data_IF_337301794078
#
_entry.id   IF_337301794078
#
_cell.length_a   1.000
_cell.length_b   1.000
_cell.length_c   1.000
_cell.angle_alpha   90.00
_cell.angle_beta   90.00
_cell.angle_gamma   90.00
#
_symmetry.space_group_name_H-M   'P 1'
#
loop_
_entity.id
_entity.type
_entity.pdbx_description
1 polymer ?
#
# COMPACT_ATOMS: atom_id res chain seq x y z
N UNK A 1 -1.21 -11.90 22.71
CA UNK A 1 -2.06 -11.17 23.88
C UNK A 1 -2.67 -10.45 22.42
N UNK A 2 -3.88 -10.29 22.31
CA UNK A 2 -5.25 -9.89 21.23
C UNK A 2 -5.66 -8.32 21.63
N UNK A 3 -5.17 -7.64 20.75
CA UNK A 3 -5.59 -6.26 21.45
C UNK A 3 -6.49 -5.75 20.92
N UNK A 4 -7.62 -5.71 21.75
CA UNK A 4 -9.23 -5.43 21.22
C UNK A 4 -9.05 -4.16 20.78
N UNK A 5 -10.08 -3.62 19.59
CA UNK A 5 -10.14 -2.83 19.32
C UNK A 5 -11.18 -1.66 19.91
N UNK A 6 -11.14 -1.74 21.36
CA UNK A 6 -11.19 -0.92 22.41
C UNK A 6 -10.28 0.10 22.58
N UNK A 7 -8.91 -0.74 22.54
CA UNK A 7 -7.97 0.18 22.90
C UNK A 7 -7.27 0.69 21.90
N UNK A 8 -7.27 0.03 20.38
CA UNK A 8 -6.76 0.94 19.64
C UNK A 8 -8.04 2.34 19.70
N UNK A 9 -8.98 2.13 19.65
CA UNK A 9 -9.73 3.61 19.77
C UNK A 9 -9.37 4.65 21.30
N UNK A 10 -8.80 4.06 22.17
CA UNK A 10 -8.66 4.53 23.29
C UNK A 10 -7.18 5.27 23.44
N UNK A 11 -6.20 4.70 22.64
CA UNK A 11 -5.04 4.83 22.58
C UNK A 11 -5.03 6.13 21.09
N UNK A 12 -5.91 6.27 20.48
CA UNK A 12 -6.66 7.03 18.92
C UNK A 12 -5.26 6.44 17.96
N UNK A 13 -5.50 5.20 17.60
CA UNK A 13 -4.66 4.46 16.58
C UNK A 13 -5.80 4.63 15.55
N UNK A 14 -7.21 4.87 15.66
CA UNK A 14 -8.07 4.88 14.32
C UNK A 14 -7.83 6.29 13.81
N UNK A 15 -7.59 7.24 13.97
CA UNK A 15 -6.91 8.40 13.84
C UNK A 15 -5.63 8.51 13.09
N UNK A 16 -4.60 7.66 13.31
CA UNK A 16 -3.25 7.74 12.53
C UNK A 16 -3.69 6.06 11.56
N UNK A 17 -4.26 5.59 11.43
CA UNK A 17 -4.98 4.52 10.54
C UNK A 17 -5.47 5.29 9.44
N UNK A 18 -6.44 6.24 9.97
CA UNK A 18 -7.33 7.27 8.93
C UNK A 18 -6.74 8.19 8.19
N UNK A 19 -5.38 8.89 8.87
CA UNK A 19 -4.61 9.53 8.16
C UNK A 19 -3.51 9.03 7.03
N UNK A 20 -3.25 8.03 7.15
CA UNK A 20 -2.32 6.76 6.54
C UNK A 20 -3.49 6.70 5.40
N UNK A 21 -4.52 6.29 5.62
CA UNK A 21 -5.62 5.89 4.74
C UNK A 21 -5.66 6.67 3.65
N UNK A 22 -5.88 8.16 4.04
CA UNK A 22 -6.43 9.29 3.41
C UNK A 22 -4.72 9.61 1.97
N UNK A 23 -4.05 9.25 2.49
CA UNK A 23 -2.58 9.11 1.85
C UNK A 23 -2.35 7.96 0.69
N UNK A 24 -2.88 6.96 0.95
CA UNK A 24 -3.50 5.75 0.07
C UNK A 24 -3.59 6.15 -1.61
N UNK A 25 -3.00 6.16 -2.40
CA UNK A 25 -3.59 6.32 -3.89
C UNK A 25 -3.99 4.84 -4.37
N UNK A 26 -3.93 3.76 -3.78
CA UNK A 26 -5.03 2.83 -4.46
C UNK A 26 -5.64 2.23 -3.66
N UNK A 27 -6.54 1.31 -3.89
CA UNK A 27 -7.96 0.39 -2.99
C UNK A 27 -7.36 -0.05 -1.99
N UNK A 28 -6.61 -0.83 -3.12
CA UNK A 28 -5.12 -2.17 -2.01
C UNK A 28 -4.75 -1.37 -0.84
N UNK A 29 -3.55 -0.57 -1.00
CA UNK A 29 -3.33 0.02 -0.33
C UNK A 29 -4.32 0.78 1.23
N UNK A 30 -5.22 1.19 0.80
CA UNK A 30 -6.31 1.73 1.43
C UNK A 30 -6.64 0.37 2.07
N UNK A 31 -7.06 -0.71 1.82
CA UNK A 31 -7.13 -1.92 2.61
C UNK A 31 -6.37 -2.86 3.09
N UNK A 32 -5.12 -2.48 3.17
CA UNK A 32 -3.86 -3.28 3.38
C UNK A 32 -3.43 -1.92 5.11
N UNK A 33 -3.99 -1.21 4.84
CA UNK A 33 -4.07 -0.03 6.27
C UNK A 33 -5.19 -0.49 6.89
N UNK A 34 -6.83 -0.73 6.27
CA UNK A 34 -7.60 -1.02 7.80
C UNK A 34 -7.16 -2.02 8.00
N UNK A 35 -6.60 -3.32 7.40
CA UNK A 35 -6.71 -4.71 7.71
C UNK A 35 -4.98 -4.94 8.94
N UNK A 36 -4.14 -3.91 8.72
CA UNK A 36 -3.19 -3.77 9.93
C UNK A 36 -3.04 -3.86 11.10
N UNK A 37 -2.24 -5.16 11.64
CA UNK A 37 -2.47 -4.97 13.38
C UNK A 37 -1.54 -5.37 13.91
N UNK A 38 -1.56 -5.04 15.02
CA UNK A 38 -0.09 -4.61 15.98
C UNK A 38 0.61 -6.28 16.27
N UNK A 39 1.55 -6.19 16.23
CA UNK A 39 2.32 -7.66 15.97
C UNK A 39 3.04 -7.74 17.51
N UNK A 40 3.30 -8.89 18.35
CA UNK A 40 4.01 -9.24 19.00
C UNK A 40 5.20 -9.82 19.39
N UNK A 41 5.57 -10.43 17.61
CA UNK A 41 6.75 -10.82 17.72
C UNK A 41 7.92 -9.57 17.34
N UNK A 42 8.76 -9.54 18.32
CA UNK A 42 9.91 -8.93 18.64
C UNK A 42 10.69 -8.84 17.12
N UNK A 43 10.82 -9.96 16.40
CA UNK A 43 11.72 -9.90 15.09
C UNK A 43 10.54 -8.86 14.23
N UNK A 44 9.50 -9.42 14.17
CA UNK A 44 8.59 -8.74 12.75
C UNK A 44 8.28 -7.18 13.33
N UNK A 45 8.22 -7.12 14.40
CA UNK A 45 8.50 -5.52 15.01
C UNK A 45 9.27 -4.30 14.45
N UNK A 46 10.44 -5.41 14.64
CA UNK A 46 11.55 -5.01 13.94
C UNK A 46 12.04 -4.44 12.76
N UNK A 47 11.36 -5.55 12.02
CA UNK A 47 11.96 -5.63 10.62
C UNK A 47 10.82 -4.77 10.01
N UNK A 48 9.42 -4.27 10.21
CA UNK A 48 8.94 -3.19 9.71
C UNK A 48 9.23 -1.57 9.89
N UNK A 49 9.91 -1.41 11.23
CA UNK A 49 10.75 -0.54 11.54
C UNK A 49 11.73 -0.02 10.67
N UNK A 50 12.77 -1.03 10.55
CA UNK A 50 13.52 -1.28 9.72
C UNK A 50 13.19 -0.67 8.43
N UNK A 51 12.19 -1.41 7.61
CA UNK A 51 11.36 -1.07 6.16
C UNK A 51 10.98 0.45 5.93
N UNK A 52 10.33 0.46 7.48
CA UNK A 52 9.42 2.45 7.30
C UNK A 52 11.00 3.43 7.20
N UNK A 53 12.41 2.99 8.31
CA UNK A 53 12.91 3.94 8.28
C UNK A 53 14.06 4.07 7.08
N UNK A 54 14.34 2.81 6.43
CA UNK A 54 14.87 3.00 4.84
C UNK A 54 14.03 3.36 3.66
N UNK A 55 12.82 3.38 3.84
CA UNK A 55 11.12 4.22 3.11
C UNK A 55 11.96 5.64 3.21
N UNK A 56 11.88 5.91 5.10
CA UNK A 56 12.10 7.57 4.91
C UNK A 56 13.09 7.85 4.45
N UNK A 57 14.20 7.27 4.90
CA UNK A 57 15.72 7.92 4.29
C UNK A 57 15.84 7.74 2.59
N UNK A 58 14.57 7.16 2.19
CA UNK A 58 15.13 7.46 0.64
C UNK A 58 14.03 8.18 0.11
N UNK A 59 13.22 8.43 0.64
CA UNK A 59 12.36 10.05 0.61
C UNK A 59 12.90 11.29 1.23
N UNK A 60 13.64 11.32 1.94
CA UNK A 60 14.59 12.55 2.19
C UNK A 60 15.59 12.48 1.08
N UNK A 61 16.27 11.67 1.00
CA UNK A 61 17.84 12.18 0.11
C UNK A 61 17.38 11.62 -1.46
N UNK A 62 16.29 11.03 -2.08
CA UNK A 62 16.43 10.88 -3.29
C UNK A 62 15.16 11.55 -3.95
N UNK A 63 15.56 12.39 -4.51
CA UNK A 63 14.76 13.49 -5.76
C UNK A 63 13.70 12.77 -6.31
N UNK A 64 14.50 12.06 -7.15
CA UNK A 64 13.87 11.41 -8.29
C UNK A 64 12.72 9.65 -7.58
N UNK A 65 12.61 9.69 -6.49
CA UNK A 65 11.84 8.30 -6.20
C UNK A 65 10.24 9.00 -6.31
N UNK A 66 10.05 8.20 -7.06
CA UNK A 66 8.38 8.09 -7.42
C UNK A 66 7.05 8.42 -6.23
N UNK A 67 6.85 9.25 -6.11
CA UNK A 67 5.89 9.09 -4.96
C UNK A 67 4.14 9.48 -5.47
N UNK A 68 4.33 9.14 -7.42
CA UNK A 68 2.87 9.27 -7.32
C UNK A 68 2.72 8.44 -8.61
N UNK A 69 1.90 8.38 -8.97
CA UNK A 69 1.80 7.55 -10.79
C UNK A 69 1.29 6.36 -10.27
N UNK A 70 1.13 5.72 -9.19
CA UNK A 70 0.57 4.53 -9.10
C UNK A 70 -0.58 4.37 -9.06
N UNK A 71 -1.42 3.19 -9.86
CA UNK A 71 -2.45 2.86 -10.34
C UNK A 71 -2.72 1.96 -9.58
N UNK A 72 -4.24 1.79 -9.17
CA UNK A 72 -4.69 -0.01 -9.26
C UNK A 72 -5.33 -0.71 -10.02
N UNK A 73 -4.71 -1.88 -10.15
CA UNK A 73 -4.79 -2.62 -11.58
C UNK A 73 -5.52 -4.08 -11.14
N UNK A 74 -5.61 -4.03 -10.00
CA UNK A 74 -5.88 -5.45 -9.37
C UNK A 74 -7.45 -5.57 -10.09
N UNK A 75 -8.45 -5.01 -10.02
CA UNK A 75 -9.90 -5.05 -11.05
C UNK A 75 -9.79 -5.53 -12.14
N UNK A 76 -8.73 -5.26 -13.13
CA UNK A 76 -9.41 -5.69 -14.28
C UNK A 76 -7.92 -6.56 -14.72
N UNK A 77 -6.94 -6.98 -14.17
CA UNK A 77 -6.09 -8.12 -13.73
C UNK A 77 -6.40 -9.46 -13.55
N UNK A 78 -7.10 -9.46 -11.95
CA UNK A 78 -8.09 -10.72 -11.99
C UNK A 78 -8.44 -11.34 -13.20
N UNK A 79 -9.42 -10.88 -13.55
CA UNK A 79 -10.58 -11.58 -14.84
C UNK A 79 -9.64 -12.44 -15.54
N UNK A 80 -8.31 -11.76 -16.03
CA UNK A 80 -7.17 -12.07 -16.85
C UNK A 80 -6.14 -13.27 -16.45
N UNK A 81 -6.77 -14.50 -15.11
CA UNK A 81 -6.49 -15.51 -14.99
C UNK A 81 -7.32 -16.30 -15.28
N UNK A 82 -8.36 -15.92 -16.19
CA UNK A 82 -9.65 -16.64 -16.75
C UNK A 82 -9.25 -17.00 -18.15
N UNK A 83 -8.99 -18.01 -18.64
CA UNK A 83 -8.80 -18.36 -20.44
C UNK A 83 -9.49 -17.31 -21.06
N UNK A 84 -10.84 -16.91 -21.51
CA UNK A 84 -11.62 -16.21 -21.65
C UNK A 84 -11.88 -14.73 -21.98
N UNK A 85 -10.86 -14.13 -20.39
CA UNK A 85 -10.67 -12.46 -20.59
C UNK A 85 -9.87 -12.16 -21.49
N UNK A 86 -10.04 -10.64 -21.59
CA UNK A 86 -9.20 -9.78 -22.61
C UNK A 86 -9.21 -8.36 -21.62
N UNK A 87 -8.33 -7.76 -21.99
CA UNK A 87 -8.11 -6.43 -21.46
C UNK A 87 -8.65 -5.29 -22.41
N UNK A 88 -9.43 -4.23 -22.31
CA UNK A 88 -9.24 -3.33 -22.92
C UNK A 88 -8.82 -2.43 -22.98
N UNK A 89 -8.90 -0.77 -24.02
CA UNK A 89 -7.64 -0.63 -24.23
C UNK A 89 -7.17 0.96 -22.95
N UNK A 90 -8.23 0.90 -22.51
CA UNK A 90 -8.30 1.86 -21.30
C UNK A 90 -7.48 1.70 -20.04
N UNK A 91 -8.11 -0.05 -19.73
CA UNK A 91 -7.38 -0.69 -19.14
C UNK A 91 -5.98 -0.91 -19.11
N UNK A 92 -5.55 -1.35 -20.68
CA UNK A 92 -4.22 -0.99 -20.92
C UNK A 92 -3.03 -0.04 -20.59
N UNK A 93 -3.66 1.10 -21.07
CA UNK A 93 -2.92 2.11 -20.70
C UNK A 93 -2.94 2.53 -19.21
N UNK A 94 -3.80 2.35 -18.59
CA UNK A 94 -3.64 2.27 -17.11
C UNK A 94 -2.15 1.13 -16.31
N UNK A 95 -2.45 -0.16 -17.22
CA UNK A 95 -1.51 -0.58 -16.65
C UNK A 95 0.14 -0.31 -17.25
N UNK A 96 0.48 -0.32 -18.47
CA UNK A 96 0.99 0.82 -18.94
C UNK A 96 1.87 1.71 -18.27
N UNK A 97 0.77 2.76 -17.95
CA UNK A 97 1.82 4.20 -16.80
C UNK A 97 1.49 3.56 -15.26
N UNK A 98 1.01 2.20 -14.68
CA UNK A 98 1.32 1.58 -13.80
C UNK A 98 2.88 0.77 -13.84
N UNK A 99 3.08 0.40 -15.11
CA UNK A 99 4.21 -0.56 -14.87
C UNK A 99 5.69 0.89 -15.32
N UNK A 100 5.02 2.21 -15.85
CA UNK A 100 6.38 2.50 -16.24
C UNK A 100 6.44 3.22 -14.31
N UNK A 101 5.98 3.49 -14.16
CA UNK A 101 5.81 4.21 -12.37
C UNK A 101 6.80 3.45 -11.60
N UNK A 102 6.28 1.60 -11.49
CA UNK A 102 7.34 0.56 -11.05
C UNK A 102 8.67 1.02 -11.57
N UNK A 103 9.14 0.67 -13.33
CA UNK A 103 10.36 0.47 -14.00
C UNK A 103 11.00 1.62 -12.84
N UNK A 104 10.55 3.21 -12.28
CA UNK A 104 11.08 4.35 -11.97
C UNK A 104 11.85 3.93 -10.52
N UNK A 105 10.85 3.07 -9.63
CA UNK A 105 11.39 2.53 -8.22
C UNK A 105 12.36 1.59 -8.30
#
# INVERSE_FOLDING_TARGET
MTIDKRLEQKLGFEKVRQIISDRCSTAYATERTATETFSTDPAEIRRRLVLTDEMRLIMMFEDSFPSGGFIDCIDFLKPLERSSSAIDLISLRKLRTMLDTLRKV
#
